data_IF_857358603290
#
_entry.id   IF_857358603290
#
_cell.length_a   1.000
_cell.length_b   1.000
_cell.length_c   1.000
_cell.angle_alpha   90.00
_cell.angle_beta   90.00
_cell.angle_gamma   90.00
#
_symmetry.space_group_name_H-M   'P 1'
#
loop_
_entity.id
_entity.type
_entity.pdbx_description
1 polymer ?
#
# COMPACT_ATOMS: atom_id res chain seq x y z
N UNK A 1 -7.35 13.10 -0.42
CA UNK A 1 -8.39 11.89 -0.80
C UNK A 1 -9.24 12.10 -0.51
N UNK A 2 -10.64 11.59 -1.37
CA UNK A 2 -12.08 11.48 -0.50
C UNK A 2 -12.06 9.83 0.10
N UNK A 3 -13.13 10.22 1.37
CA UNK A 3 -13.81 8.67 1.52
C UNK A 3 -15.12 8.88 1.70
N UNK A 4 -15.60 7.70 1.51
CA UNK A 4 -17.40 7.93 1.86
C UNK A 4 -17.56 6.95 3.14
N UNK A 5 -18.74 7.31 3.88
CA UNK A 5 -19.28 6.42 4.54
C UNK A 5 -20.83 6.59 5.12
N UNK A 6 -21.44 5.93 5.05
CA UNK A 6 -22.87 6.34 5.26
C UNK A 6 -24.04 6.89 4.62
N UNK A 7 -23.34 6.80 3.02
CA UNK A 7 -23.71 8.36 2.04
C UNK A 7 -23.48 9.25 2.42
N UNK A 8 -22.25 9.56 3.08
CA UNK A 8 -21.66 10.80 2.96
C UNK A 8 -20.12 10.97 2.49
N UNK A 9 -19.59 11.94 1.99
CA UNK A 9 -18.39 11.96 1.80
C UNK A 9 -17.43 12.81 2.36
N UNK A 10 -16.22 12.69 2.63
CA UNK A 10 -15.05 13.30 3.39
C UNK A 10 -14.11 13.59 2.77
N UNK A 11 -13.40 14.68 3.03
CA UNK A 11 -12.04 15.05 2.79
C UNK A 11 -11.23 14.38 3.84
N UNK A 12 -10.27 13.55 2.76
CA UNK A 12 -9.28 13.20 3.82
C UNK A 12 -7.82 13.55 3.61
N UNK A 13 -7.24 14.08 5.16
CA UNK A 13 -6.00 13.76 4.42
C UNK A 13 -4.72 12.39 5.08
N UNK A 14 -3.65 12.12 3.97
CA UNK A 14 -3.48 10.80 4.51
C UNK A 14 -1.94 11.10 4.45
N UNK A 15 -1.25 11.05 5.86
CA UNK A 15 0.17 10.92 6.03
C UNK A 15 0.56 9.08 5.65
N UNK A 16 1.27 9.44 4.22
CA UNK A 16 2.79 8.36 4.05
C UNK A 16 3.89 8.86 4.55
N UNK A 17 4.83 7.83 4.86
CA UNK A 17 6.03 7.84 4.97
C UNK A 17 6.09 8.76 5.84
N UNK A 18 5.68 9.21 6.76
CA UNK A 18 5.96 9.67 8.19
C UNK A 18 7.68 9.58 8.68
N UNK A 19 8.72 10.12 7.82
CA UNK A 19 9.90 10.03 8.79
C UNK A 19 11.20 11.08 8.55
N UNK A 20 11.88 11.54 9.70
CA UNK A 20 12.65 12.48 9.73
C UNK A 20 13.94 12.14 10.27
N UNK A 21 14.77 12.35 9.18
CA UNK A 21 16.47 12.69 9.61
C UNK A 21 16.86 12.59 10.59
N UNK A 22 17.66 11.86 10.82
CA UNK A 22 18.41 11.51 12.63
C UNK A 22 18.70 12.93 13.14
N UNK A 23 19.39 14.17 12.33
CA UNK A 23 19.66 15.12 12.45
C UNK A 23 18.87 16.18 12.87
N UNK A 24 17.15 15.91 12.27
CA UNK A 24 16.42 17.10 12.47
C UNK A 24 15.37 16.28 13.63
N UNK A 25 15.34 15.25 14.03
CA UNK A 25 14.26 14.48 15.24
C UNK A 25 13.73 15.54 16.06
N UNK A 26 14.35 16.56 16.62
CA UNK A 26 13.93 17.61 17.33
C UNK A 26 12.79 18.54 16.71
N UNK A 27 12.40 18.15 15.32
CA UNK A 27 11.37 18.72 14.20
C UNK A 27 9.79 17.64 14.06
N UNK A 28 10.43 16.31 14.71
CA UNK A 28 9.11 15.40 14.24
C UNK A 28 7.86 16.02 14.70
N UNK A 29 7.64 16.04 16.58
CA UNK A 29 6.50 16.99 16.75
C UNK A 29 6.32 17.84 16.02
N UNK A 30 7.14 18.82 15.58
CA UNK A 30 6.34 19.71 14.75
C UNK A 30 5.75 19.67 13.70
N UNK A 31 6.33 18.93 12.60
CA UNK A 31 5.82 17.90 11.71
C UNK A 31 4.47 17.18 12.21
N UNK A 32 4.36 17.00 12.86
CA UNK A 32 3.09 16.10 13.10
C UNK A 32 2.31 16.90 14.01
N UNK A 33 2.14 18.05 14.38
CA UNK A 33 1.64 19.08 14.91
C UNK A 33 0.88 19.91 13.60
N UNK A 34 1.86 20.30 12.79
CA UNK A 34 1.13 21.22 11.60
C UNK A 34 0.70 19.99 10.30
N UNK A 35 1.09 18.44 10.76
CA UNK A 35 -0.34 17.93 10.01
C UNK A 35 -1.50 17.45 10.97
N UNK A 36 -1.61 17.78 12.04
CA UNK A 36 -2.96 17.40 12.56
C UNK A 36 -3.93 19.10 13.03
N UNK A 37 -3.17 19.96 12.62
CA UNK A 37 -3.77 21.64 12.42
C UNK A 37 -4.33 21.69 11.15
N UNK A 38 -4.25 20.89 10.34
CA UNK A 38 -5.06 21.16 8.78
C UNK A 38 -6.07 21.73 9.04
N UNK A 39 -6.74 22.59 8.51
CA UNK A 39 -7.99 23.29 8.35
C UNK A 39 -9.02 22.58 7.15
N UNK A 40 -9.91 22.36 7.18
CA UNK A 40 -11.10 21.94 6.54
C UNK A 40 -10.52 20.67 5.85
N UNK A 41 -10.29 19.51 6.89
CA UNK A 41 -10.22 18.01 6.56
C UNK A 41 -10.62 17.71 7.82
N UNK A 42 -11.50 16.58 6.86
CA UNK A 42 -12.95 15.86 7.93
C UNK A 42 -11.95 14.59 8.80
N UNK A 43 -11.04 14.09 7.96
CA UNK A 43 -10.46 12.86 8.62
C UNK A 43 -8.61 12.99 8.03
N UNK A 44 -8.01 12.72 9.09
CA UNK A 44 -6.99 12.46 8.90
C UNK A 44 -6.56 11.02 9.46
N UNK A 45 -5.71 10.74 8.77
CA UNK A 45 -5.21 8.98 8.29
C UNK A 45 -3.67 9.09 8.30
N UNK A 46 -3.14 8.53 9.10
CA UNK A 46 -1.75 7.96 8.98
C UNK A 46 -1.79 5.94 8.62
N UNK A 47 -1.19 5.61 7.16
CA UNK A 47 -1.68 3.97 6.76
C UNK A 47 -0.15 3.54 6.99
N UNK A 48 0.56 3.80 7.53
CA UNK A 48 2.35 3.49 7.87
C UNK A 48 2.77 3.37 8.69
N UNK A 49 2.29 4.39 10.16
CA UNK A 49 2.59 4.43 11.03
C UNK A 49 3.52 3.19 11.83
N UNK A 50 5.29 3.44 11.66
CA UNK A 50 5.77 2.23 12.64
C UNK A 50 5.51 2.41 14.18
N UNK A 51 5.74 1.58 14.64
CA UNK A 51 5.70 1.92 16.49
C UNK A 51 6.33 3.23 16.99
N UNK A 52 7.41 3.96 16.34
CA UNK A 52 7.99 5.22 17.02
C UNK A 52 7.56 6.31 16.21
N UNK A 53 6.71 6.08 15.16
CA UNK A 53 5.76 7.22 14.36
C UNK A 53 4.63 7.14 15.18
N UNK A 54 3.76 5.81 15.32
CA UNK A 54 2.44 5.76 16.39
C UNK A 54 2.64 6.61 17.70
N UNK A 55 3.90 6.14 18.74
CA UNK A 55 3.69 7.29 19.99
C UNK A 55 3.48 8.93 19.50
N UNK A 56 4.18 9.22 18.42
CA UNK A 56 3.96 10.44 17.84
C UNK A 56 2.89 11.31 18.32
N UNK A 57 2.28 10.46 17.12
CA UNK A 57 0.73 10.79 16.60
C UNK A 57 -0.47 10.64 17.46
N UNK A 58 -0.24 9.37 18.54
CA UNK A 58 -1.17 9.23 19.68
C UNK A 58 -0.78 10.73 20.86
N UNK A 59 0.51 11.17 20.80
CA UNK A 59 0.41 12.20 21.79
C UNK A 59 -0.39 13.42 20.88
N UNK A 60 -0.55 13.15 19.71
CA UNK A 60 -1.29 14.58 18.68
C UNK A 60 -2.99 13.59 18.98
N UNK A 61 -3.14 12.99 19.97
CA UNK A 61 -4.62 11.93 20.20
C UNK A 61 -5.54 11.51 19.15
N UNK A 62 -4.32 11.01 18.58
CA UNK A 62 -4.63 9.76 17.26
C UNK A 62 -4.98 8.37 17.41
N UNK A 63 -5.74 8.10 17.55
CA UNK A 63 -6.46 6.65 17.92
C UNK A 63 -5.78 5.63 16.57
N UNK A 64 -6.10 4.23 16.92
CA UNK A 64 -5.55 3.38 16.16
C UNK A 64 -6.95 2.45 15.86
N UNK A 65 -6.98 2.50 14.49
CA UNK A 65 -8.17 2.08 13.74
C UNK A 65 -8.35 0.39 14.64
N UNK A 66 -9.14 0.01 15.01
CA UNK A 66 -9.71 -1.35 15.76
C UNK A 66 -9.22 -2.33 14.11
N UNK A 67 -8.39 -2.62 13.82
CA UNK A 67 -8.54 -4.03 12.67
C UNK A 67 -6.79 -4.54 12.89
N UNK A 68 -7.65 -6.14 13.25
CA UNK A 68 -6.56 -7.16 14.24
C UNK A 68 -5.54 -7.34 12.62
N UNK A 69 -5.59 -7.03 11.59
CA UNK A 69 -4.73 -7.55 10.54
C UNK A 69 -4.25 -6.17 9.54
N UNK A 70 -3.67 -4.73 10.79
CA UNK A 70 -3.78 -3.72 9.71
C UNK A 70 -1.74 -3.60 9.54
N UNK A 71 -1.16 -5.03 10.00
CA UNK A 71 0.04 -4.75 9.74
C UNK A 71 0.74 -6.25 8.77
N UNK A 72 -0.53 -6.80 8.52
CA UNK A 72 -0.66 -7.70 7.69
C UNK A 72 0.19 -7.43 6.27
N UNK A 73 0.67 -7.96 5.74
CA UNK A 73 1.04 -7.89 3.87
C UNK A 73 1.05 -8.60 3.19
N UNK A 74 0.47 -9.07 2.14
CA UNK A 74 0.54 -9.99 1.03
C UNK A 74 1.24 -9.70 0.32
N UNK A 75 2.15 -10.82 0.01
CA UNK A 75 3.54 -10.84 -0.82
C UNK A 75 3.46 -11.71 -2.01
N UNK A 76 3.58 -11.09 -3.11
CA UNK A 76 3.26 -11.97 -4.31
C UNK A 76 5.11 -12.27 -4.79
N UNK A 77 5.89 -13.29 -4.60
CA UNK A 77 7.32 -13.13 -5.06
C UNK A 77 7.33 -13.59 -6.69
N UNK A 78 7.32 -12.36 -7.45
CA UNK A 78 7.53 -12.74 -8.69
C UNK A 78 8.89 -12.87 -9.08
N UNK A 79 10.36 -12.65 -8.66
CA UNK A 79 11.80 -12.77 -8.99
C UNK A 79 11.78 -13.84 -7.36
N UNK A 80 12.07 -14.78 -7.14
CA UNK A 80 12.51 -15.46 -6.03
C UNK A 80 13.69 -15.42 -5.92
N UNK A 81 14.38 -15.64 -7.29
CA UNK A 81 15.85 -15.51 -6.97
C UNK A 81 16.47 -14.01 -6.47
N UNK A 82 15.86 -13.48 -7.01
CA UNK A 82 16.05 -12.27 -6.25
C UNK A 82 15.78 -10.96 -4.90
N UNK A 83 14.74 -12.62 -4.65
CA UNK A 83 14.37 -11.68 -3.07
C UNK A 83 15.09 -12.56 -1.78
N UNK A 84 15.44 -13.87 -2.64
CA UNK A 84 16.16 -14.62 -1.78
C UNK A 84 17.80 -14.56 -1.26
N UNK A 85 18.29 -13.95 -2.90
CA UNK A 85 19.63 -13.23 -2.48
C UNK A 85 19.22 -11.60 -2.13
N UNK A 86 18.38 -11.17 -2.10
CA UNK A 86 18.06 -9.90 -1.40
C UNK A 86 17.88 -9.95 0.38
N UNK A 87 17.52 -11.43 0.77
CA UNK A 87 16.96 -11.77 1.71
C UNK A 87 18.52 -12.24 2.66
N UNK A 88 19.39 -12.80 1.89
CA UNK A 88 20.77 -13.23 2.34
C UNK A 88 21.72 -12.49 2.85
N UNK A 89 21.44 -11.41 1.42
CA UNK A 89 22.40 -10.09 2.10
C UNK A 89 22.03 -9.25 3.17
N UNK A 90 21.13 -9.20 3.44
CA UNK A 90 20.85 -8.15 4.36
C UNK A 90 20.43 -9.10 5.70
N UNK A 91 20.55 -11.30 5.90
CA UNK A 91 20.14 -11.34 7.22
C UNK A 91 21.46 -11.97 7.65
N UNK A 92 22.37 -12.32 6.33
CA UNK A 92 23.99 -12.91 6.94
C UNK A 92 25.22 -12.19 6.46
N UNK A 93 25.16 -10.57 6.21
CA UNK A 93 25.93 -10.11 5.57
C UNK A 93 26.93 -10.42 4.59
N UNK A 94 26.39 -12.01 3.78
CA UNK A 94 27.48 -12.64 2.69
C UNK A 94 27.70 -11.80 1.59
N UNK A 95 28.67 -12.25 1.38
CA UNK A 95 29.25 -11.85 -0.12
C UNK A 95 28.04 -11.60 -1.17
N UNK A 96 28.26 -10.87 -2.19
CA UNK A 96 27.69 -10.48 -3.22
C UNK A 96 27.78 -11.95 -4.17
N UNK A 97 28.34 -12.71 -4.46
CA UNK A 97 28.65 -14.14 -5.05
C UNK A 97 28.38 -14.94 -4.17
N UNK A 98 28.03 -15.15 -2.79
CA UNK A 98 27.48 -16.16 -2.53
C UNK A 98 25.45 -16.21 -2.50
N UNK A 99 25.99 -14.56 -2.20
CA UNK A 99 24.55 -14.35 -1.90
C UNK A 99 23.32 -14.63 -3.55
N UNK A 100 24.15 -14.35 -4.50
CA UNK A 100 23.93 -15.09 -6.24
C UNK A 100 23.60 -16.33 -6.12
N UNK A 101 24.51 -17.43 -5.30
CA UNK A 101 24.13 -19.05 -5.77
C UNK A 101 22.72 -19.10 -4.66
N UNK A 102 23.51 -18.63 -3.36
CA UNK A 102 22.20 -19.19 -2.69
C UNK A 102 21.12 -18.44 -3.36
N UNK A 103 20.57 -17.60 -4.00
CA UNK A 103 18.97 -16.84 -4.75
C UNK A 103 19.24 -18.29 -6.02
N UNK A 104 19.95 -18.44 -6.52
CA UNK A 104 19.75 -18.95 -7.33
C UNK A 104 19.22 -20.75 -7.41
N UNK A 105 19.72 -21.30 -5.96
CA UNK A 105 19.30 -22.80 -5.36
C UNK A 105 18.08 -22.88 -4.96
N UNK A 106 18.04 -21.70 -3.85
CA UNK A 106 16.50 -21.84 -3.16
C UNK A 106 15.94 -20.56 -3.74
N UNK A 107 15.85 -19.86 -5.24
CA UNK A 107 15.11 -19.70 -5.76
C UNK A 107 14.02 -20.72 -6.21
N UNK A 108 15.17 -21.88 -7.30
CA UNK A 108 14.29 -22.97 -7.27
C UNK A 108 13.59 -23.77 -6.91
N UNK A 109 13.89 -24.03 -5.34
CA UNK A 109 13.12 -24.42 -4.84
C UNK A 109 11.42 -23.55 -4.41
N UNK A 110 11.50 -22.44 -4.28
CA UNK A 110 10.33 -21.59 -4.37
C UNK A 110 9.86 -21.65 -5.55
N UNK A 111 10.32 -21.62 -6.89
CA UNK A 111 9.75 -21.82 -8.22
C UNK A 111 9.03 -23.07 -8.14
N UNK A 112 9.54 -24.22 -7.89
CA UNK A 112 9.58 -25.68 -7.59
C UNK A 112 8.07 -25.46 -6.90
N UNK A 113 8.51 -25.31 -5.99
CA UNK A 113 7.19 -25.66 -4.41
C UNK A 113 6.05 -24.51 -5.15
N UNK A 114 5.96 -23.76 -5.77
CA UNK A 114 4.50 -22.59 -6.68
C UNK A 114 4.09 -23.72 -7.82
N UNK A 115 4.99 -24.09 -8.50
CA UNK A 115 4.62 -25.13 -9.69
C UNK A 115 3.73 -26.17 -8.72
N UNK A 116 4.46 -27.14 -7.93
CA UNK A 116 3.84 -28.06 -7.25
C UNK A 116 2.04 -27.73 -6.50
N UNK A 117 2.41 -26.57 -6.12
CA UNK A 117 1.02 -26.11 -5.56
C UNK A 117 0.09 -25.60 -6.14
N UNK A 118 0.86 -25.73 -7.68
CA UNK A 118 -0.39 -24.58 -8.69
C UNK A 118 -0.68 -23.30 -8.28
N UNK A 119 0.07 -22.37 -7.13
CA UNK A 119 -0.48 -21.65 -6.93
C UNK A 119 0.01 -20.09 -7.91
N UNK A 120 -0.58 -20.07 -8.70
CA UNK A 120 -0.52 -19.15 -9.79
C UNK A 120 -0.25 -17.26 -8.64
N UNK A 121 0.50 -16.37 -8.97
CA UNK A 121 0.14 -14.91 -7.83
C UNK A 121 -1.78 -14.52 -8.38
N UNK A 122 -1.99 -15.42 -8.79
CA UNK A 122 -3.79 -14.81 -8.98
C UNK A 122 -4.95 -16.09 -9.14
N UNK A 123 -4.28 -17.17 -8.32
CA UNK A 123 -5.06 -18.37 -8.07
C UNK A 123 -5.78 -19.05 -9.31
N UNK A 124 -5.78 -19.62 -8.93
CA UNK A 124 -7.24 -20.64 -10.28
C UNK A 124 -8.26 -20.36 -9.97
N UNK A 125 -8.63 -18.64 -10.08
CA UNK A 125 -10.08 -18.29 -9.92
C UNK A 125 -10.58 -18.53 -11.48
N UNK A 126 -11.39 -19.42 -10.67
CA UNK A 126 -12.59 -19.76 -12.34
C UNK A 126 -12.96 -18.40 -12.87
N UNK A 127 -12.59 -17.81 -14.21
CA UNK A 127 -13.07 -17.15 -14.29
C UNK A 127 -12.57 -15.75 -14.50
N UNK A 128 -11.92 -15.00 -14.08
CA UNK A 128 -10.84 -13.82 -13.95
C UNK A 128 -10.65 -13.64 -15.46
N UNK A 129 -11.68 -13.04 -15.70
CA UNK A 129 -10.48 -12.14 -16.92
C UNK A 129 -9.47 -10.81 -16.94
N UNK A 130 -8.05 -10.91 -16.90
CA UNK A 130 -7.31 -9.76 -16.65
C UNK A 130 -6.90 -9.23 -17.66
N UNK A 131 -7.32 -8.22 -17.79
CA UNK A 131 -6.94 -7.11 -18.61
C UNK A 131 -6.17 -5.97 -17.87
N UNK A 132 -4.48 -5.66 -18.37
CA UNK A 132 -4.29 -4.26 -18.21
C UNK A 132 -4.42 -2.65 -18.94
N UNK A 133 -4.82 -2.21 -18.61
CA UNK A 133 -5.57 -1.04 -19.70
C UNK A 133 -4.35 0.46 -18.76
N UNK A 134 -4.13 1.06 -19.91
CA UNK A 134 -3.57 2.45 -18.90
C UNK A 134 -4.26 3.51 -17.99
N UNK A 135 -3.64 3.84 -17.47
CA UNK A 135 -4.42 5.20 -17.00
C UNK A 135 -5.31 6.24 -17.54
N UNK A 136 -5.34 6.57 -18.91
CA UNK A 136 -5.99 7.13 -19.66
C UNK A 136 -7.00 6.46 -20.26
N UNK A 137 -7.57 5.17 -19.91
CA UNK A 137 -8.23 4.14 -20.69
C UNK A 137 -9.51 4.00 -19.39
N UNK A 138 -9.09 4.63 -17.94
CA UNK A 138 -9.99 4.04 -17.16
C UNK A 138 -11.12 5.03 -17.26
N UNK A 139 -12.43 4.11 -17.59
CA UNK A 139 -13.70 4.60 -17.83
C UNK A 139 -14.84 4.79 -17.01
N UNK A 140 -16.11 4.82 -17.47
CA UNK A 140 -17.56 5.36 -16.93
C UNK A 140 -17.49 3.36 -16.08
N UNK A 141 -16.72 2.97 -16.27
CA UNK A 141 -17.28 1.30 -16.44
C UNK A 141 -16.68 1.28 -14.48
N UNK A 142 -15.59 1.84 -14.26
CA UNK A 142 -15.14 2.25 -12.79
C UNK A 142 -15.86 2.71 -11.88
N UNK A 143 -16.86 4.14 -12.49
CA UNK A 143 -17.57 4.86 -11.82
C UNK A 143 -18.87 3.76 -11.90
N UNK A 144 -19.30 3.02 -12.63
CA UNK A 144 -20.45 2.11 -12.39
C UNK A 144 -20.27 1.48 -10.85
N UNK A 145 -18.97 0.55 -11.02
CA UNK A 145 -18.27 -0.39 -10.18
C UNK A 145 -18.55 0.68 -8.91
N UNK A 146 -17.61 1.55 -8.97
CA UNK A 146 -17.83 2.04 -7.30
C UNK A 146 -19.38 2.70 -6.69
N UNK A 147 -20.09 2.85 -7.03
CA UNK A 147 -21.11 3.15 -7.45
C UNK A 147 -21.95 2.11 -6.58
N UNK A 148 -21.44 0.71 -7.34
CA UNK A 148 -22.41 -0.63 -6.55
C UNK A 148 -21.65 -0.82 -5.47
N UNK A 149 -20.15 -1.29 -5.46
CA UNK A 149 -19.52 -1.07 -4.12
C UNK A 149 -19.81 -0.08 -2.45
N UNK A 150 -20.36 1.43 -3.26
CA UNK A 150 -20.82 2.02 -1.83
C UNK A 150 -22.19 1.33 -1.88
N UNK A 151 -23.13 1.07 -1.92
CA UNK A 151 -24.21 0.54 -2.12
C UNK A 151 -24.20 -0.85 -1.64
N UNK A 152 -22.89 -1.89 -1.95
CA UNK A 152 -23.11 -3.25 -1.54
C UNK A 152 -22.33 -3.02 0.14
N UNK A 153 -21.92 -1.72 0.48
CA UNK A 153 -20.90 -1.64 1.70
C UNK A 153 -21.23 -0.70 2.21
N UNK A 154 -22.87 0.21 2.92
CA UNK A 154 -22.77 1.63 3.25
C UNK A 154 -21.69 1.71 4.73
N UNK A 155 -21.36 0.55 5.45
CA UNK A 155 -21.35 0.92 6.58
C UNK A 155 -19.46 0.62 6.56
N UNK A 156 -18.97 0.76 5.58
CA UNK A 156 -17.87 0.40 5.33
C UNK A 156 -17.03 2.18 5.13
N UNK A 157 -15.95 2.17 5.69
CA UNK A 157 -15.14 3.69 5.33
C UNK A 157 -14.33 3.45 3.74
N UNK A 158 -14.86 3.28 2.98
CA UNK A 158 -13.95 3.34 1.43
C UNK A 158 -13.83 4.12 1.08
N UNK A 159 -12.14 4.52 0.55
CA UNK A 159 -11.47 5.60 -0.26
C UNK A 159 -12.38 5.42 -1.84
N UNK A 160 -12.17 6.78 -2.03
CA UNK A 160 -12.49 7.31 -3.65
C UNK A 160 -12.48 6.42 -4.29
N UNK A 161 -12.83 5.66 -5.14
CA UNK A 161 -12.35 4.87 -6.30
C UNK A 161 -12.84 5.28 -7.69
N UNK A 162 -13.22 6.44 -7.87
CA UNK A 162 -13.87 7.00 -9.31
C UNK A 162 -12.91 7.26 -10.28
N UNK A 163 -13.33 6.93 -11.27
CA UNK A 163 -13.14 6.80 -12.85
C UNK A 163 -11.69 8.28 -12.61
N UNK A 164 -12.32 9.10 -12.18
CA UNK A 164 -11.43 10.65 -12.11
C UNK A 164 -10.22 10.57 -10.80
N UNK A 165 -10.38 9.61 -9.67
CA UNK A 165 -9.38 9.40 -8.54
C UNK A 165 -8.49 8.25 -9.38
N UNK A 166 -8.76 7.50 -10.06
CA UNK A 166 -7.83 6.40 -10.78
C UNK A 166 -7.33 6.83 -11.50
N UNK A 167 -7.62 7.71 -12.37
CA UNK A 167 -6.64 8.54 -13.47
C UNK A 167 -5.84 9.40 -12.31
N UNK A 168 -6.30 10.06 -11.54
CA UNK A 168 -5.33 10.90 -10.56
C UNK A 168 -4.23 10.16 -10.30
N UNK A 169 -4.49 8.89 -9.47
CA UNK A 169 -3.44 8.50 -9.06
C UNK A 169 -2.79 7.56 -9.59
N UNK A 170 -2.98 7.40 -10.33
CA UNK A 170 -1.70 6.07 -11.63
C UNK A 170 -1.65 7.48 -12.78
N UNK A 171 -1.87 8.19 -13.06
CA UNK A 171 -1.67 8.77 -14.16
C UNK A 171 -0.66 10.20 -13.88
N UNK A 172 -0.20 10.19 -12.55
CA UNK A 172 0.99 11.46 -12.31
C UNK A 172 1.97 10.54 -11.93
N UNK A 173 1.96 9.20 -12.06
CA UNK A 173 3.44 8.19 -11.83
C UNK A 173 4.23 8.28 -12.87
N UNK A 174 3.28 7.81 -13.94
CA UNK A 174 3.92 8.02 -15.60
C UNK A 174 4.53 9.16 -16.05
N UNK A 175 4.46 10.46 -15.84
CA UNK A 175 5.33 11.52 -15.59
C UNK A 175 6.13 11.93 -15.45
N UNK A 176 6.69 11.17 -14.16
CA UNK A 176 7.92 11.39 -13.50
C UNK A 176 9.16 10.64 -13.81
N UNK A 177 8.90 9.80 -14.72
CA UNK A 177 10.11 8.54 -15.42
C UNK A 177 10.27 9.04 -16.73
N UNK A 178 10.10 10.50 -17.05
CA UNK A 178 10.26 10.86 -18.01
C UNK A 178 11.96 12.15 -18.56
#
# INVERSE_FOLDING_TARGET
IYYHFGGKRFLAAAARGFAVDSSFRGHTLRLAAAFFSQKNIDLLLNTSANESAAAVFQLCKAEKVPCPDYDKALYWIIRSRQVVSSALRKKSGCNIALAAIGGILFGWVIYIERLLRRRGPLGNGVGWNIRIIEASSVGAEFDELWQRTLQERPQCILAERSAESLRWHFGHCMESDR
#
